data_IF_652678040223
#
_entry.id   IF_652678040223
#
_cell.length_a   1.000
_cell.length_b   1.000
_cell.length_c   1.000
_cell.angle_alpha   90.00
_cell.angle_beta   90.00
_cell.angle_gamma   90.00
#
_symmetry.space_group_name_H-M   'P 1'
#
loop_
_entity.id
_entity.type
_entity.pdbx_description
1 polymer ?
#
# COMPACT_ATOMS: atom_id res chain seq x y z
N UNK A 1 -30.17 38.23 -23.30
CA UNK A 1 -29.70 37.31 -21.95
C UNK A 1 -28.44 36.89 -21.80
N UNK A 2 -27.71 37.29 -20.07
CA UNK A 2 -26.74 37.62 -19.53
C UNK A 2 -26.35 35.61 -19.15
N UNK A 3 -25.42 35.33 -19.55
CA UNK A 3 -24.25 34.65 -19.87
C UNK A 3 -23.61 34.27 -18.40
N UNK A 4 -23.90 35.12 -17.38
CA UNK A 4 -23.69 34.53 -15.84
C UNK A 4 -24.60 34.73 -14.68
N UNK A 5 -25.52 34.36 -15.41
CA UNK A 5 -26.56 33.56 -14.26
C UNK A 5 -26.56 32.19 -14.30
N UNK A 6 -25.86 31.49 -15.20
CA UNK A 6 -26.06 29.85 -14.79
C UNK A 6 -25.13 29.85 -13.89
N UNK A 7 -24.10 30.00 -13.46
CA UNK A 7 -23.08 29.16 -13.06
C UNK A 7 -23.51 29.50 -11.34
N UNK A 8 -24.62 29.93 -11.22
CA UNK A 8 -24.67 30.09 -9.61
C UNK A 8 -25.51 29.18 -8.85
N UNK A 9 -26.31 28.74 -9.55
CA UNK A 9 -27.57 27.38 -9.40
C UNK A 9 -27.24 26.06 -9.50
N UNK A 10 -25.49 26.04 -10.06
CA UNK A 10 -25.13 24.40 -10.29
C UNK A 10 -24.25 24.35 -9.05
N UNK A 11 -24.63 23.21 -7.94
CA UNK A 11 -23.56 23.09 -7.06
C UNK A 11 -22.29 22.10 -7.69
N UNK A 12 -21.80 22.10 -8.13
CA UNK A 12 -20.98 21.64 -8.41
C UNK A 12 -20.17 20.63 -7.65
N UNK A 13 -21.30 19.54 -7.18
CA UNK A 13 -20.71 18.03 -6.97
C UNK A 13 -19.51 17.82 -7.85
N UNK A 14 -18.09 18.35 -7.88
CA UNK A 14 -17.01 18.21 -8.24
C UNK A 14 -16.70 16.43 -7.81
N UNK A 15 -17.03 15.14 -8.05
CA UNK A 15 -16.79 14.32 -7.41
C UNK A 15 -14.93 14.10 -8.32
N UNK A 16 -14.07 14.46 -7.98
CA UNK A 16 -12.51 13.83 -8.40
C UNK A 16 -12.18 12.77 -7.88
N UNK A 17 -12.64 11.67 -8.88
CA UNK A 17 -12.40 10.61 -8.60
C UNK A 17 -10.66 10.31 -8.90
N UNK A 18 -9.81 10.56 -8.22
CA UNK A 18 -8.36 10.57 -8.13
C UNK A 18 -8.17 9.32 -7.78
N UNK A 19 -7.11 8.79 -7.97
CA UNK A 19 -6.13 6.93 -7.91
C UNK A 19 -6.40 7.02 -5.82
N UNK A 20 -7.09 8.38 -5.56
CA UNK A 20 -7.28 8.53 -4.11
C UNK A 20 -8.26 8.37 -3.21
N UNK A 21 -9.18 7.42 -3.45
CA UNK A 21 -10.41 7.71 -3.05
C UNK A 21 -10.84 8.72 -3.33
N UNK A 22 -12.50 8.72 -3.20
CA UNK A 22 -13.73 9.47 -3.43
C UNK A 22 -13.62 10.96 -2.34
N UNK A 23 -12.87 12.19 -2.85
CA UNK A 23 -13.35 13.30 -2.22
C UNK A 23 -14.68 13.71 -2.24
N UNK A 24 -15.31 13.83 -1.35
CA UNK A 24 -16.83 14.60 -1.16
C UNK A 24 -16.16 16.21 -0.14
N UNK A 25 -17.06 16.83 -1.16
CA UNK A 25 -17.09 18.44 -0.67
C UNK A 25 -18.35 18.36 0.11
N UNK A 26 -18.82 18.39 1.69
CA UNK A 26 -19.84 18.35 2.56
C UNK A 26 -20.37 19.99 2.31
N UNK A 27 -19.99 20.92 1.65
CA UNK A 27 -20.00 22.78 2.13
C UNK A 27 -19.36 23.10 2.71
N UNK A 28 -18.16 22.69 3.36
CA UNK A 28 -17.29 23.16 4.75
C UNK A 28 -15.73 22.87 4.57
N UNK A 29 -15.87 21.69 4.06
CA UNK A 29 -14.02 20.94 3.83
C UNK A 29 -14.59 19.70 2.99
N UNK A 30 -13.60 19.46 2.52
CA UNK A 30 -13.47 18.12 1.78
C UNK A 30 -13.08 16.51 2.73
N UNK A 31 -14.01 15.88 2.17
CA UNK A 31 -14.40 14.11 3.37
C UNK A 31 -13.44 13.81 2.56
N UNK A 32 -12.49 12.69 3.13
CA UNK A 32 -11.60 11.48 2.46
C UNK A 32 -10.29 12.17 2.10
N UNK A 33 -9.98 13.60 2.10
CA UNK A 33 -9.21 13.53 1.65
C UNK A 33 -7.65 13.55 2.95
N UNK A 34 -7.64 12.63 3.92
CA UNK A 34 -7.23 11.91 5.22
C UNK A 34 -6.48 10.88 4.57
N UNK A 35 -6.65 10.26 3.41
CA UNK A 35 -6.70 8.78 3.33
C UNK A 35 -4.94 8.99 3.42
N UNK A 36 -4.13 7.61 4.11
CA UNK A 36 -3.02 7.79 3.59
C UNK A 36 -2.70 7.01 2.49
N UNK A 37 -1.85 7.82 1.60
CA UNK A 37 -1.23 6.88 0.17
C UNK A 37 -0.53 5.79 -0.02
N UNK A 38 -0.77 4.78 -0.44
CA UNK A 38 0.53 3.63 -0.87
C UNK A 38 1.58 3.87 -1.77
N UNK A 39 2.33 3.35 -1.23
CA UNK A 39 3.69 3.23 -1.86
C UNK A 39 4.15 1.82 -1.99
N UNK A 40 5.50 1.82 -2.60
CA UNK A 40 5.99 0.06 -3.25
C UNK A 40 6.77 -0.46 -1.89
N UNK A 41 6.76 -1.64 -1.36
CA UNK A 41 6.43 -2.69 -0.58
C UNK A 41 7.72 -2.42 -0.82
N UNK A 42 8.73 -2.65 -2.19
CA UNK A 42 10.34 -2.27 -2.04
C UNK A 42 10.74 -4.08 -2.08
N UNK A 43 12.10 -4.36 -2.48
CA UNK A 43 12.94 -6.01 -2.45
C UNK A 43 13.11 -6.10 -0.96
N UNK A 44 13.39 -5.40 0.20
CA UNK A 44 14.15 -5.57 1.09
C UNK A 44 12.86 -5.73 2.13
N UNK A 45 11.79 -5.83 1.87
CA UNK A 45 10.74 -6.66 2.81
C UNK A 45 11.23 -7.76 3.39
N UNK A 46 11.16 -8.30 4.86
CA UNK A 46 11.12 -9.62 5.62
C UNK A 46 10.12 -9.74 6.62
N UNK A 47 9.09 -10.70 6.38
CA UNK A 47 8.07 -11.23 7.17
C UNK A 47 8.72 -11.52 8.76
N UNK A 48 7.79 -11.68 8.96
CA UNK A 48 7.82 -12.11 10.79
C UNK A 48 8.65 -11.15 11.82
N UNK A 49 8.67 -9.87 11.71
CA UNK A 49 9.40 -9.09 11.90
C UNK A 49 9.05 -8.92 13.63
N UNK A 50 9.62 -8.81 15.19
CA UNK A 50 9.53 -9.17 16.29
C UNK A 50 8.85 -7.91 16.62
N UNK A 51 7.79 -8.25 17.64
CA UNK A 51 7.08 -7.31 18.61
C UNK A 51 8.07 -6.65 19.45
N UNK A 52 8.35 -5.12 18.94
CA UNK A 52 9.20 -4.55 19.88
C UNK A 52 8.73 -2.95 19.43
N UNK A 53 8.78 -1.98 20.32
CA UNK A 53 9.16 -0.39 19.88
C UNK A 53 10.41 -0.07 19.66
N UNK A 54 11.24 -0.18 20.70
CA UNK A 54 12.65 0.16 20.79
C UNK A 54 13.58 -0.99 19.28
N UNK A 55 13.81 -0.01 18.45
CA UNK A 55 15.10 -0.78 17.54
C UNK A 55 16.32 -0.59 17.57
N UNK A 56 16.75 0.72 18.59
CA UNK A 56 17.77 0.85 18.69
C UNK A 56 18.84 -0.32 19.00
N UNK A 57 19.89 -0.40 18.69
CA UNK A 57 21.45 -0.99 18.66
C UNK A 57 22.53 -0.31 19.31
N UNK A 58 23.37 -1.26 20.21
CA UNK A 58 23.91 -0.53 21.26
C UNK A 58 24.73 -0.26 20.03
N UNK A 59 25.50 0.65 19.81
CA UNK A 59 26.93 1.10 19.45
C UNK A 59 26.37 1.95 18.18
N UNK A 60 24.84 2.04 18.07
CA UNK A 60 24.89 2.47 16.41
C UNK A 60 25.68 3.53 15.88
N UNK A 61 25.82 3.90 14.92
CA UNK A 61 25.97 5.23 14.21
C UNK A 61 24.58 5.48 13.38
N UNK A 62 24.43 6.62 13.89
CA UNK A 62 22.90 7.54 12.99
C UNK A 62 22.06 8.31 14.01
N UNK A 63 21.30 9.23 13.66
CA UNK A 63 20.81 10.14 14.30
C UNK A 63 19.45 9.19 14.80
N UNK A 64 19.43 9.55 16.28
CA UNK A 64 18.37 9.03 16.75
C UNK A 64 17.10 9.76 16.71
N UNK A 65 16.13 8.68 16.49
CA UNK A 65 14.97 9.01 16.02
C UNK A 65 13.64 8.45 16.70
N UNK A 66 12.55 8.92 16.99
CA UNK A 66 11.32 8.86 17.70
C UNK A 66 10.32 8.71 16.59
N UNK A 67 10.01 7.79 15.76
CA UNK A 67 8.35 7.94 14.60
C UNK A 67 7.20 7.80 15.95
N UNK A 68 6.77 8.51 15.75
CA UNK A 68 5.52 8.33 16.67
C UNK A 68 4.36 8.41 15.74
N UNK A 69 2.55 8.74 16.27
CA UNK A 69 1.67 8.71 15.02
C UNK A 69 0.14 8.25 15.63
N UNK A 70 -0.86 7.90 15.06
CA UNK A 70 -1.80 7.85 15.22
C UNK A 70 -2.41 6.87 13.99
N UNK A 71 -2.64 5.58 13.91
CA UNK A 71 -3.90 4.45 13.07
C UNK A 71 -5.47 4.70 13.64
N UNK A 72 -5.64 5.42 12.35
CA UNK A 72 -7.20 5.97 12.77
C UNK A 72 -8.18 5.18 11.31
N UNK A 73 -9.65 5.32 11.54
CA UNK A 73 -10.58 5.30 10.75
C UNK A 73 -10.65 6.11 9.22
N UNK A 74 -10.88 5.31 8.14
CA UNK A 74 -11.34 6.22 7.12
C UNK A 74 -11.89 7.60 7.00
N UNK A 75 -12.87 8.21 8.37
CA UNK A 75 -13.50 9.01 9.01
C UNK A 75 -12.45 9.73 9.54
N UNK A 76 -11.27 9.88 9.24
CA UNK A 76 -9.79 10.56 10.05
C UNK A 76 -9.90 10.91 11.55
N UNK A 77 -10.66 10.79 11.64
CA UNK A 77 -10.94 10.73 13.34
C UNK A 77 -10.93 10.06 14.49
N UNK A 78 -11.44 8.45 14.14
CA UNK A 78 -11.50 7.54 14.97
C UNK A 78 -10.51 6.59 15.24
N UNK A 79 -9.81 6.67 16.58
CA UNK A 79 -8.84 5.90 16.41
C UNK A 79 -9.18 4.40 16.29
N UNK A 80 -8.11 3.54 15.70
CA UNK A 80 -7.94 2.50 15.43
C UNK A 80 -7.20 1.58 16.10
N UNK A 81 -7.54 0.48 16.89
CA UNK A 81 -6.90 -0.26 18.13
C UNK A 81 -6.60 -0.99 17.48
N UNK A 82 -5.41 -1.64 18.11
CA UNK A 82 -4.83 -3.15 17.96
C UNK A 82 -4.57 -3.18 16.05
N UNK A 83 -4.66 -1.71 15.42
CA UNK A 83 -3.61 -2.12 13.97
C UNK A 83 -2.44 -1.89 14.10
N UNK A 84 -1.93 -3.33 13.83
CA UNK A 84 -0.39 -3.71 13.48
C UNK A 84 0.54 -2.79 12.50
N UNK A 85 1.19 -1.88 13.27
CA UNK A 85 2.34 -0.94 12.63
C UNK A 85 3.80 -2.08 12.26
N UNK A 86 3.67 -2.27 10.78
CA UNK A 86 5.51 -2.99 10.74
C UNK A 86 6.29 -1.35 10.60
N UNK A 87 7.94 -1.53 10.39
CA UNK A 87 8.75 -0.55 10.35
C UNK A 87 10.14 -1.19 10.15
N UNK A 88 10.37 -0.89 8.75
CA UNK A 88 11.59 -1.38 8.51
C UNK A 88 12.82 -0.44 7.46
N UNK A 89 13.91 -0.51 7.79
CA UNK A 89 14.55 0.93 6.88
C UNK A 89 16.33 0.18 6.58
N UNK A 90 16.62 0.93 6.45
CA UNK A 90 18.66 0.91 6.21
C UNK A 90 19.00 1.21 7.59
N UNK A 91 20.27 0.91 7.57
CA UNK A 91 21.13 1.57 8.34
C UNK A 91 21.35 2.76 8.28
N UNK A 92 22.21 3.13 9.43
CA UNK A 92 23.69 4.38 9.10
C UNK A 92 24.49 4.57 8.04
N UNK A 93 24.66 3.83 7.17
CA UNK A 93 25.57 2.84 5.97
C UNK A 93 24.47 2.66 5.05
N UNK A 94 23.01 2.82 4.96
CA UNK A 94 22.57 2.61 3.94
C UNK A 94 22.46 1.06 3.30
N UNK A 95 22.37 0.20 4.59
CA UNK A 95 22.55 -1.11 4.53
C UNK A 95 20.64 -1.96 5.21
N UNK A 96 20.59 -2.53 4.36
CA UNK A 96 18.96 -3.34 5.06
C UNK A 96 19.98 -5.07 5.59
N UNK A 97 19.02 -4.75 6.36
CA UNK A 97 19.64 -6.64 7.59
C UNK A 97 18.43 -7.37 6.48
N UNK A 98 19.12 -8.16 5.96
CA UNK A 98 18.27 -9.03 5.20
C UNK A 98 17.69 -10.51 5.94
N UNK A 99 19.09 -11.05 6.43
CA UNK A 99 19.21 -11.99 6.86
C UNK A 99 19.61 -12.76 8.44
N UNK A 100 19.97 -11.39 9.28
CA UNK A 100 19.79 -11.82 10.62
C UNK A 100 19.13 -11.77 11.39
N UNK A 101 18.96 -12.83 12.23
CA UNK A 101 18.55 -13.30 13.17
C UNK A 101 17.59 -12.18 13.90
N UNK A 102 18.51 -11.43 14.46
CA UNK A 102 18.38 -10.05 15.37
C UNK A 102 17.07 -8.96 14.68
N UNK A 103 16.79 -9.18 12.77
CA UNK A 103 15.78 -8.11 13.05
C UNK A 103 16.29 -6.92 12.87
N UNK A 104 17.70 -6.68 12.29
CA UNK A 104 18.08 -4.97 12.91
C UNK A 104 17.13 -4.42 12.09
N UNK A 105 16.96 -2.86 12.66
CA UNK A 105 16.10 -2.04 12.03
C UNK A 105 15.06 -2.20 11.33
N UNK A 106 14.10 -3.62 12.24
CA UNK A 106 13.14 -4.27 11.33
C UNK A 106 12.16 -4.42 12.91
N UNK A 107 10.69 -3.99 12.97
CA UNK A 107 10.22 -4.32 14.18
C UNK A 107 8.53 -3.94 13.58
N UNK A 108 8.02 -4.95 14.23
CA UNK A 108 6.09 -4.52 14.88
C UNK A 108 5.76 -3.81 16.08
N UNK A 109 4.80 -3.35 15.90
CA UNK A 109 4.04 -2.92 17.03
C UNK A 109 2.16 -2.53 16.73
N UNK A 110 1.83 -2.90 17.83
CA UNK A 110 0.06 -2.54 17.92
C UNK A 110 -0.19 -1.33 18.58
N UNK A 111 -1.33 -0.94 18.04
CA UNK A 111 -1.64 0.49 18.35
C UNK A 111 -2.46 -0.19 19.76
N UNK A 112 -2.45 1.16 20.70
CA UNK A 112 -2.93 1.36 21.83
C UNK A 112 -4.67 1.33 21.75
N UNK A 113 -5.71 1.54 22.88
CA UNK A 113 -6.93 1.83 22.69
C UNK A 113 -6.95 3.17 22.23
N UNK A 114 -6.31 4.14 21.70
CA UNK A 114 -6.12 5.57 21.27
C UNK A 114 -5.64 5.28 20.26
N UNK A 115 -5.48 4.19 19.46
CA UNK A 115 -4.79 4.59 18.05
C UNK A 115 -3.12 4.25 17.91
N UNK A 116 -2.44 4.97 19.20
CA UNK A 116 -1.32 5.45 19.18
C UNK A 116 -0.36 4.40 18.61
N UNK A 117 0.79 4.48 17.98
CA UNK A 117 2.15 3.95 18.07
C UNK A 117 3.38 4.51 18.17
N UNK A 118 4.34 4.18 18.58
CA UNK A 118 5.80 4.31 18.48
C UNK A 118 6.53 3.85 18.62
N UNK A 119 7.91 4.24 17.68
CA UNK A 119 9.39 3.37 17.24
C UNK A 119 9.99 4.50 17.82
N UNK A 120 11.19 3.63 18.43
CA UNK A 120 12.93 4.43 18.85
C UNK A 120 13.26 3.56 17.92
N UNK A 121 14.63 4.46 16.92
CA UNK A 121 15.05 4.00 16.25
C UNK A 121 16.42 4.99 15.36
N UNK A 122 16.95 4.62 14.35
CA UNK A 122 17.58 5.81 14.17
C UNK A 122 16.84 6.40 12.56
N UNK A 123 17.23 7.66 12.25
CA UNK A 123 17.16 8.31 10.94
C UNK A 123 18.09 7.61 10.02
N UNK A 124 17.22 6.74 9.13
CA UNK A 124 17.54 6.38 7.78
C UNK A 124 18.71 7.28 6.57
N UNK A 125 19.49 6.50 6.18
CA UNK A 125 20.22 7.27 4.85
C UNK A 125 19.68 7.24 3.89
N UNK A 126 20.15 8.45 2.65
CA UNK A 126 20.34 8.00 1.53
C UNK A 126 21.13 7.03 1.05
N UNK A 127 20.99 6.23 -0.21
CA UNK A 127 21.57 4.64 -0.26
C UNK A 127 21.43 4.88 -2.11
N UNK A 128 22.73 3.98 -2.67
CA UNK A 128 22.63 3.81 -4.10
C UNK A 128 21.72 2.61 -4.46
N UNK A 129 20.92 2.43 -5.46
CA UNK A 129 20.08 1.10 -5.72
C UNK A 129 21.05 0.60 -6.84
N UNK A 130 22.17 1.27 -7.40
CA UNK A 130 22.65 0.60 -8.48
C UNK A 130 22.68 1.76 -9.62
N UNK A 131 23.61 1.75 -10.22
CA UNK A 131 23.72 2.60 -11.72
C UNK A 131 23.57 4.21 -11.38
N UNK A 132 24.32 4.53 -10.31
CA UNK A 132 24.13 6.00 -10.09
C UNK A 132 22.74 6.81 -9.31
N UNK A 133 21.57 5.81 -9.07
CA UNK A 133 20.44 5.84 -9.03
C UNK A 133 20.19 6.21 -6.99
N UNK A 134 20.54 7.23 -6.19
CA UNK A 134 20.37 7.20 -4.75
C UNK A 134 18.69 7.28 -5.14
N UNK A 135 18.52 6.24 -4.12
CA UNK A 135 17.32 6.86 -2.87
C UNK A 135 16.70 7.33 -2.13
N UNK A 136 16.41 8.15 -1.74
CA UNK A 136 16.30 9.51 -0.67
C UNK A 136 16.20 8.56 0.39
N UNK A 137 16.37 9.35 1.25
CA UNK A 137 16.23 8.60 3.52
C UNK A 137 15.15 8.20 3.23
N UNK A 138 14.34 6.71 3.74
CA UNK A 138 13.09 6.59 4.08
C UNK A 138 12.88 5.45 4.99
N UNK A 139 11.61 5.58 5.58
CA UNK A 139 11.03 4.63 6.16
C UNK A 139 10.18 3.82 5.68
N UNK A 140 10.15 2.42 5.25
CA UNK A 140 8.93 1.67 5.07
C UNK A 140 7.76 1.56 6.36
N UNK A 141 7.02 0.77 5.97
CA UNK A 141 5.55 0.95 6.85
C UNK A 141 4.48 0.56 5.87
N UNK A 142 4.53 -0.83 7.16
CA UNK A 142 2.85 -1.74 6.34
C UNK A 142 2.15 -1.86 7.51
N UNK A 143 0.91 -1.68 7.52
CA UNK A 143 -0.37 -1.38 8.35
C UNK A 143 -1.44 -2.47 8.15
N UNK A 144 -1.27 -3.33 9.16
CA UNK A 144 -2.35 -4.12 8.95
C UNK A 144 -2.93 -3.66 10.10
N UNK A 145 -4.74 -4.28 9.91
CA UNK A 145 -6.29 -4.45 10.81
C UNK A 145 -7.07 -5.15 10.25
N UNK A 146 -7.64 -5.90 11.00
CA UNK A 146 -8.79 -6.66 10.67
C UNK A 146 -9.94 -5.74 10.25
N UNK A 147 -10.16 -6.07 8.69
CA UNK A 147 -11.53 -5.42 8.28
C UNK A 147 -10.94 -4.20 7.49
N UNK A 148 -9.14 -4.17 7.16
CA UNK A 148 -8.92 -3.31 6.74
C UNK A 148 -8.03 -3.33 5.56
N UNK A 149 -7.59 -2.69 4.56
CA UNK A 149 -6.85 -3.17 3.65
C UNK A 149 -5.52 -3.15 4.25
N UNK A 150 -4.35 -3.79 3.38
CA UNK A 150 -3.60 -3.49 3.98
C UNK A 150 -2.75 -2.11 3.42
N UNK A 151 -2.03 -1.77 4.44
CA UNK A 151 -1.56 -0.68 3.83
C UNK A 151 -0.08 -0.11 3.93
N UNK A 152 1.09 -0.45 2.67
CA UNK A 152 2.21 -0.26 2.76
C UNK A 152 2.49 1.04 2.11
N UNK A 153 3.45 1.94 2.75
CA UNK A 153 3.64 3.27 2.03
C UNK A 153 5.22 3.41 2.87
N UNK A 154 5.57 4.58 2.33
CA UNK A 154 7.36 4.61 2.22
C UNK A 154 6.44 6.25 3.02
N UNK A 155 7.54 6.82 4.15
CA UNK A 155 8.25 8.05 4.57
C UNK A 155 9.63 8.84 4.41
N UNK A 156 9.38 9.57 3.77
CA UNK A 156 10.44 10.87 3.52
C UNK A 156 10.85 12.24 4.24
N UNK A 157 11.82 12.39 4.01
CA UNK A 157 11.99 12.96 5.05
C UNK A 157 12.50 15.12 4.08
N UNK A 158 11.79 15.96 5.12
CA UNK A 158 12.05 17.50 4.30
C UNK A 158 13.55 17.53 4.20
N UNK A 159 14.11 18.32 3.03
CA UNK A 159 15.59 18.40 2.81
C UNK A 159 16.30 17.26 2.14
N UNK A 160 15.77 16.45 1.75
CA UNK A 160 16.57 14.88 1.51
C UNK A 160 16.73 15.68 0.11
N UNK A 161 17.76 15.65 -1.01
CA UNK A 161 17.99 16.17 -2.14
C UNK A 161 17.77 15.11 -3.40
N UNK A 162 17.78 14.37 -3.05
CA UNK A 162 16.99 12.95 -3.81
C UNK A 162 15.74 12.81 -3.89
N UNK A 163 15.11 13.79 -3.23
CA UNK A 163 13.50 13.41 -3.27
C UNK A 163 12.95 13.89 -4.98
N UNK A 164 13.51 14.61 -5.10
CA UNK A 164 13.32 15.01 -6.52
C UNK A 164 13.10 14.01 -7.48
N UNK A 165 14.13 13.36 -7.72
CA UNK A 165 14.87 12.63 -8.91
C UNK A 165 14.15 11.42 -8.39
N UNK A 166 13.89 10.56 -7.20
CA UNK A 166 13.24 9.52 -7.14
C UNK A 166 11.91 9.51 -7.34
N UNK A 167 11.52 8.41 -8.28
CA UNK A 167 10.07 8.35 -8.69
C UNK A 167 9.24 8.05 -7.46
N UNK A 168 9.22 7.23 -6.92
CA UNK A 168 8.17 7.27 -5.73
C UNK A 168 8.29 8.46 -4.65
N UNK A 169 8.95 8.89 -4.46
CA UNK A 169 9.25 10.17 -3.14
C UNK A 169 8.70 11.68 -4.11
N UNK A 170 9.08 11.68 -5.63
CA UNK A 170 8.93 12.74 -6.51
C UNK A 170 6.96 12.94 -7.12
N UNK A 171 6.27 12.00 -6.24
CA UNK A 171 5.34 11.97 -6.56
C UNK A 171 4.27 12.81 -6.17
N UNK A 172 2.89 13.10 -7.07
CA UNK A 172 1.81 13.90 -5.73
C UNK A 172 1.69 13.33 -4.56
N UNK A 173 1.08 11.85 -4.95
CA UNK A 173 1.10 11.02 -3.58
C UNK A 173 2.00 10.95 -2.50
N UNK A 174 3.03 11.20 -2.48
CA UNK A 174 4.37 11.27 -1.52
C UNK A 174 4.14 12.47 -0.58
N UNK A 175 3.56 13.74 -1.46
CA UNK A 175 4.00 15.15 -0.90
C UNK A 175 3.26 15.01 0.86
N UNK A 176 2.67 14.35 1.08
CA UNK A 176 1.87 13.72 2.40
C UNK A 176 2.79 13.02 3.25
N UNK A 177 3.85 12.42 2.98
CA UNK A 177 4.18 11.48 3.43
C UNK A 177 6.28 12.11 3.27
N UNK A 178 6.32 13.11 2.81
CA UNK A 178 7.48 13.97 3.03
C UNK A 178 7.13 14.75 4.08
N UNK A 179 7.76 14.19 5.33
CA UNK A 179 7.72 14.56 7.19
C UNK A 179 8.84 15.45 7.09
N UNK A 180 8.38 16.56 8.23
CA UNK A 180 9.94 17.65 9.30
C UNK A 180 10.12 16.41 10.38
N UNK A 181 11.51 16.76 10.17
CA UNK A 181 12.27 16.42 11.86
C UNK A 181 12.30 17.34 12.58
N UNK A 182 11.68 17.02 14.07
CA UNK A 182 12.36 17.74 14.75
C UNK A 182 12.64 17.40 15.96
N UNK A 183 14.37 18.42 16.16
CA UNK A 183 15.19 18.29 17.83
C UNK A 183 13.94 18.27 18.82
N UNK A 184 14.40 16.99 19.90
CA UNK A 184 13.89 16.85 20.86
C UNK A 184 14.97 17.13 21.74
N UNK A 185 14.52 16.68 23.41
CA UNK A 185 15.60 17.35 24.65
C UNK A 185 16.29 16.19 25.20
N UNK A 186 16.46 15.32 24.42
CA UNK A 186 17.46 14.00 24.43
C UNK A 186 18.54 13.83 23.24
N UNK A 187 18.68 14.78 22.80
CA UNK A 187 19.37 15.34 21.41
C UNK A 187 19.06 14.08 20.03
N UNK A 188 17.89 13.58 20.76
CA UNK A 188 17.31 13.22 19.23
C UNK A 188 16.69 13.79 18.50
N UNK A 189 15.95 12.92 17.16
CA UNK A 189 14.48 14.22 16.41
C UNK A 189 13.65 12.90 16.87
N UNK A 190 12.20 14.04 16.71
CA UNK A 190 10.47 13.23 16.89
C UNK A 190 10.20 13.32 14.91
N UNK A 191 9.35 12.66 14.32
CA UNK A 191 8.82 12.48 13.09
C UNK A 191 7.49 11.97 13.87
N UNK A 192 6.06 12.40 13.34
CA UNK A 192 4.92 12.33 13.39
C UNK A 192 4.06 12.26 12.22
N UNK A 193 3.64 10.75 12.01
CA UNK A 193 2.74 10.36 10.86
C UNK A 193 1.62 10.01 11.58
N UNK A 194 0.48 10.41 11.24
CA UNK A 194 -0.87 9.65 11.06
C UNK A 194 -1.14 8.72 10.24
N UNK A 195 -1.62 7.81 10.22
CA UNK A 195 -2.55 6.89 9.52
C UNK A 195 -3.79 6.71 9.06
N UNK A 196 -4.35 6.77 8.01
CA UNK A 196 -5.78 6.33 7.96
C UNK A 196 -5.99 5.45 6.86
N UNK A 197 -6.81 4.50 7.33
CA UNK A 197 -6.96 3.12 6.57
C UNK A 197 -8.41 2.92 6.35
N UNK A 198 -8.36 2.35 5.26
CA UNK A 198 -9.81 2.22 4.35
C UNK A 198 -9.92 0.83 4.71
N UNK A 199 -11.38 0.38 4.63
CA UNK A 199 -11.77 -0.54 5.01
C UNK A 199 -11.99 -1.70 4.03
N UNK A 200 -12.05 -2.76 4.39
CA UNK A 200 -11.97 -3.82 2.84
C UNK A 200 -13.24 -3.92 2.57
N UNK A 201 -13.24 -4.14 1.27
CA UNK A 201 -14.12 -3.94 0.26
C UNK A 201 -14.55 -5.42 -0.10
N UNK A 202 -15.84 -6.15 0.68
CA UNK A 202 -15.87 -7.41 0.11
C UNK A 202 -16.13 -7.64 -1.51
N UNK A 203 -15.69 -8.44 -2.05
CA UNK A 203 -15.91 -8.77 -3.43
C UNK A 203 -17.15 -9.77 -2.81
N UNK A 204 -18.08 -9.82 -3.44
CA UNK A 204 -19.24 -10.77 -3.37
C UNK A 204 -18.70 -12.09 -4.04
N UNK A 205 -18.69 -13.22 -2.97
CA UNK A 205 -18.87 -14.44 -3.33
C UNK A 205 -19.41 -15.05 -5.84
N UNK A 206 -19.86 -14.27 -5.91
CA UNK A 206 -20.53 -14.51 -7.48
C UNK A 206 -19.10 -13.77 -8.46
N UNK A 207 -19.06 -12.92 -7.69
CA UNK A 207 -17.82 -11.87 -8.42
C UNK A 207 -16.43 -12.66 -8.51
N UNK A 208 -16.36 -13.45 -7.10
CA UNK A 208 -15.31 -14.10 -7.18
C UNK A 208 -15.02 -15.46 -7.74
N UNK A 209 -16.07 -15.75 -7.75
CA UNK A 209 -16.48 -17.09 -8.82
C UNK A 209 -16.45 -16.94 -10.48
N UNK A 210 -17.24 -16.00 -11.08
CA UNK A 210 -17.19 -15.21 -11.95
C UNK A 210 -15.51 -14.98 -12.41
N UNK A 211 -14.72 -14.15 -11.59
CA UNK A 211 -13.08 -13.90 -11.85
C UNK A 211 -12.66 -15.19 -11.69
N UNK A 212 -12.62 -15.89 -11.03
CA UNK A 212 -11.62 -17.38 -10.80
C UNK A 212 -11.31 -18.30 -12.52
N UNK A 213 -10.29 -18.69 -12.53
CA UNK A 213 -10.25 -19.49 -14.35
C UNK A 213 -8.65 -19.02 -14.16
N UNK A 214 -8.34 -19.53 -15.78
CA UNK A 214 -7.17 -19.89 -16.64
C UNK A 214 -7.50 -18.50 -17.14
N UNK A 215 -6.55 -17.55 -17.27
CA UNK A 215 -5.82 -16.06 -18.45
C UNK A 215 -5.03 -16.80 -19.02
N UNK A 216 -5.03 -16.30 -20.09
CA UNK A 216 -4.25 -16.38 -21.06
C UNK A 216 -3.92 -14.89 -21.91
N UNK A 217 -2.68 -15.10 -21.81
CA UNK A 217 -1.78 -13.72 -22.02
C UNK A 217 -1.87 -13.16 -23.86
N UNK A 218 -2.51 -12.31 -24.71
CA UNK A 218 -2.66 -11.97 -25.59
C UNK A 218 -1.31 -11.96 -26.56
N UNK A 219 -0.33 -11.46 -25.88
CA UNK A 219 0.86 -11.00 -26.99
C UNK A 219 1.70 -12.72 -26.96
N UNK A 220 1.59 -13.73 -26.06
CA UNK A 220 2.68 -14.59 -26.37
C UNK A 220 2.37 -15.94 -25.39
N UNK A 221 0.47 -15.92 -25.14
CA UNK A 221 0.25 -17.42 -24.80
C UNK A 221 0.52 -17.62 -23.71
N UNK A 222 1.25 -17.06 -22.63
CA UNK A 222 1.22 -17.03 -21.33
C UNK A 222 0.35 -17.38 -20.12
N UNK A 223 -0.31 -18.55 -19.80
CA UNK A 223 -1.20 -18.61 -18.77
C UNK A 223 -0.89 -18.04 -17.42
N UNK A 224 -1.81 -17.49 -16.64
CA UNK A 224 -1.98 -16.99 -15.26
C UNK A 224 -3.41 -17.65 -14.97
N UNK A 225 -3.20 -18.16 -13.52
CA UNK A 225 -4.26 -18.69 -12.66
C UNK A 225 -4.63 -18.16 -11.93
N UNK A 226 -6.39 -17.62 -11.89
CA UNK A 226 -6.83 -16.78 -10.71
C UNK A 226 -7.72 -18.16 -10.18
N UNK A 227 -7.56 -18.64 -9.00
CA UNK A 227 -8.40 -19.41 -8.04
C UNK A 227 -8.96 -18.99 -6.73
N UNK A 228 -10.20 -19.34 -6.26
CA UNK A 228 -10.55 -18.63 -5.02
C UNK A 228 -9.96 -19.74 -3.87
N UNK A 229 -9.73 -19.47 -2.51
CA UNK A 229 -9.47 -19.78 -1.41
C UNK A 229 -9.20 -18.17 -0.21
N UNK A 230 -10.32 -19.21 0.58
CA UNK A 230 -10.82 -18.61 1.92
C UNK A 230 -11.44 -17.21 1.47
N UNK A 231 -12.59 -17.50 0.52
CA UNK A 231 -13.19 -16.13 0.20
C UNK A 231 -12.76 -14.96 -0.48
N UNK A 232 -11.49 -15.43 -0.68
CA UNK A 232 -10.75 -14.64 -1.67
C UNK A 232 -10.51 -14.92 -2.86
N UNK A 233 -10.19 -13.74 -4.02
CA UNK A 233 -9.37 -13.98 -5.26
C UNK A 233 -7.96 -14.58 -5.12
N UNK A 234 -7.19 -15.33 -5.51
CA UNK A 234 -6.26 -15.43 -5.32
C UNK A 234 -5.30 -15.53 -6.99
N UNK A 235 -4.04 -14.99 -7.14
CA UNK A 235 -3.54 -15.23 -8.32
C UNK A 235 -2.22 -16.44 -7.90
N UNK A 236 -2.09 -17.67 -8.87
CA UNK A 236 -1.32 -18.72 -8.63
C UNK A 236 0.20 -18.06 -9.03
N UNK A 237 1.30 -18.40 -7.80
CA UNK A 237 2.48 -18.30 -7.89
C UNK A 237 3.39 -19.10 -8.11
N UNK A 238 4.39 -19.72 -8.45
CA UNK A 238 5.64 -20.98 -8.26
C UNK A 238 6.35 -20.34 -6.89
N UNK A 239 6.62 -19.38 -6.79
CA UNK A 239 7.47 -19.28 -5.77
C UNK A 239 7.03 -18.88 -4.48
N UNK A 240 5.96 -18.68 -4.26
CA UNK A 240 5.09 -18.29 -3.16
C UNK A 240 5.26 -19.89 -2.22
N UNK A 241 5.22 -19.85 -1.28
CA UNK A 241 5.12 -20.87 -0.05
C UNK A 241 3.36 -21.32 -0.08
N UNK A 242 2.64 -20.15 0.06
CA UNK A 242 1.23 -20.72 0.07
C UNK A 242 0.27 -20.81 -1.69
N UNK A 243 1.30 -21.12 -2.26
CA UNK A 243 0.58 -21.25 -3.78
C UNK A 243 0.58 -20.48 -4.50
N UNK A 244 0.10 -18.98 -3.89
CA UNK A 244 0.32 -17.48 -4.70
C UNK A 244 -0.38 -17.00 -3.73
N UNK A 245 -0.83 -15.65 -4.36
CA UNK A 245 -1.13 -14.49 -3.61
C UNK A 245 -2.48 -14.20 -3.41
N UNK A 246 -3.10 -13.73 -2.17
CA UNK A 246 -4.58 -13.13 -2.04
C UNK A 246 -4.93 -11.55 -2.92
N UNK A 247 -5.59 -11.43 -3.40
CA UNK A 247 -5.94 -10.14 -4.17
C UNK A 247 -7.26 -9.39 -3.08
N UNK A 248 -6.61 -8.16 -2.74
CA UNK A 248 -7.83 -7.55 -2.02
C UNK A 248 -9.24 -6.65 -3.20
N UNK A 249 -9.52 -6.56 -2.97
CA UNK A 249 -10.58 -6.00 -3.61
C UNK A 249 -10.67 -4.86 -3.28
N UNK A 250 -10.48 -3.69 -4.85
CA UNK A 250 -10.87 -2.38 -4.18
C UNK A 250 -11.69 -1.61 -5.00
N UNK A 251 -13.03 -2.59 -5.56
CA UNK A 251 -14.44 -1.91 -6.08
C UNK A 251 -13.64 -1.60 -8.22
N UNK A 252 -15.19 -1.71 -8.45
CA UNK A 252 -15.06 -1.67 -9.59
C UNK A 252 -14.37 -3.27 -10.50
N UNK A 253 -14.40 -4.34 -9.80
CA UNK A 253 -13.93 -5.29 -10.25
C UNK A 253 -12.28 -5.19 -10.67
N UNK A 254 -11.57 -3.95 -9.60
CA UNK A 254 -10.23 -3.96 -9.40
C UNK A 254 -9.82 -4.86 -8.02
N UNK A 255 -8.45 -5.11 -8.28
CA UNK A 255 -7.73 -5.97 -7.01
C UNK A 255 -6.70 -5.54 -6.86
N UNK A 256 -5.93 -5.64 -5.87
CA UNK A 256 -4.47 -5.24 -5.22
C UNK A 256 -3.93 -5.61 -4.79
N UNK A 257 -2.43 -6.63 -5.18
CA UNK A 257 -1.73 -7.37 -4.11
C UNK A 257 -0.11 -6.07 -3.98
N UNK A 258 -0.19 -6.08 -2.89
CA UNK A 258 0.93 -5.24 -2.44
C UNK A 258 2.23 -5.98 -2.31
N UNK A 259 2.53 -7.43 -2.49
CA UNK A 259 3.55 -8.02 -2.55
C UNK A 259 3.99 -8.12 -4.13
N UNK A 260 3.17 -7.83 -5.05
CA UNK A 260 3.53 -7.77 -6.53
C UNK A 260 3.31 -6.31 -6.51
N UNK A 261 2.76 -5.43 -6.45
CA UNK A 261 2.95 -3.90 -6.35
C UNK A 261 1.72 -4.03 -7.63
N UNK A 262 1.19 -4.80 -7.98
CA UNK A 262 0.41 -5.08 -9.44
C UNK A 262 -1.22 -4.51 -8.67
N UNK A 263 -2.09 -3.81 -9.33
CA UNK A 263 -3.22 -3.16 -10.04
C UNK A 263 -3.89 -4.30 -10.78
N UNK A 264 -5.08 -5.32 -10.55
CA UNK A 264 -5.40 -6.24 -11.38
C UNK A 264 -6.86 -5.56 -11.83
N UNK A 265 -6.69 -5.39 -13.16
CA UNK A 265 -8.16 -4.93 -13.68
C UNK A 265 -8.88 -5.68 -14.14
N UNK A 266 -10.63 -6.11 -13.70
CA UNK A 266 -11.23 -7.46 -14.94
C UNK A 266 -12.00 -6.29 -15.78
N UNK A 267 -12.34 -6.69 -16.91
CA UNK A 267 -13.70 -5.77 -17.81
C UNK A 267 -14.45 -7.06 -18.00
N UNK A 268 -15.54 -6.95 -17.83
CA UNK A 268 -16.77 -8.10 -18.24
C UNK A 268 -17.23 -7.73 -19.51
N UNK A 269 -17.64 -8.41 -20.28
CA UNK A 269 -17.75 -7.62 -21.63
C UNK A 269 -18.87 -8.05 -21.72
N UNK A 270 -20.02 -7.54 -23.15
CA UNK A 270 -21.41 -7.84 -22.61
C UNK A 270 -21.36 -8.91 -23.34
N UNK A 271 -20.60 -9.93 -24.04
CA UNK A 271 -20.93 -11.11 -24.14
C UNK A 271 -20.79 -11.84 -22.97
N UNK A 272 -20.24 -11.62 -21.98
CA UNK A 272 -19.58 -12.70 -20.44
C UNK A 272 -17.96 -12.69 -20.62
N UNK A 273 -17.42 -12.78 -22.00
CA UNK A 273 -15.93 -12.60 -21.61
C UNK A 273 -15.34 -11.54 -20.52
N UNK A 274 -13.99 -12.51 -19.89
CA UNK A 274 -13.95 -11.52 -18.94
C UNK A 274 -12.47 -11.37 -19.65
N UNK A 275 -11.91 -9.74 -19.19
CA UNK A 275 -10.49 -9.34 -19.70
C UNK A 275 -10.08 -9.31 -18.01
N UNK A 276 -8.57 -9.33 -18.41
CA UNK A 276 -7.81 -9.01 -17.29
C UNK A 276 -6.88 -8.63 -17.63
N UNK A 277 -6.19 -6.81 -16.99
CA UNK A 277 -5.55 -6.23 -17.37
C UNK A 277 -4.73 -5.83 -15.67
N UNK A 278 -3.17 -6.02 -15.87
CA UNK A 278 -2.44 -5.65 -14.79
C UNK A 278 -0.89 -5.58 -15.52
N UNK A 279 0.17 -4.68 -14.86
CA UNK A 279 1.12 -4.46 -15.10
C UNK A 279 1.44 -4.08 -16.63
N UNK A 280 0.41 -3.20 -17.00
CA UNK A 280 0.43 -2.89 -18.94
C UNK A 280 0.50 -3.91 -19.93
N UNK A 281 0.03 -5.24 -19.16
CA UNK A 281 0.00 -6.46 -20.11
C UNK A 281 -1.81 -6.53 -20.18
N UNK A 282 -2.53 -7.38 -21.15
CA UNK A 282 -3.78 -8.08 -21.09
C UNK A 282 -3.75 -9.39 -21.24
N UNK A 283 -4.83 -10.09 -20.52
CA UNK A 283 -5.03 -11.29 -20.55
C UNK A 283 -6.65 -11.64 -20.88
N UNK A 284 -7.08 -12.68 -21.38
CA UNK A 284 -8.46 -13.27 -21.94
C UNK A 284 -8.57 -14.44 -21.18
N UNK A 285 -9.80 -14.13 -20.13
CA UNK A 285 -10.23 -15.74 -19.98
C UNK A 285 -10.23 -16.60 -20.76
N UNK A 286 -9.87 -18.45 -20.13
CA UNK A 286 -10.28 -19.15 -21.01
C UNK A 286 -11.72 -19.68 -21.03
N UNK A 287 -12.60 -20.12 -22.05
CA UNK A 287 -13.84 -20.73 -22.01
C UNK A 287 -13.60 -21.67 -21.36
N UNK A 288 -14.03 -22.24 -20.68
CA UNK A 288 -14.44 -23.51 -19.75
C UNK A 288 -15.03 -24.35 -21.13
N UNK A 289 -14.59 -25.18 -21.83
CA UNK A 289 -15.42 -25.74 -22.79
C UNK A 289 -16.03 -27.45 -21.85
N UNK A 290 -17.46 -27.09 -22.11
CA UNK A 290 -18.53 -27.92 -21.40
C UNK A 290 -17.70 -29.54 -22.51
N UNK A 291 -17.19 -29.70 -22.61
CA UNK A 291 -16.70 -31.13 -23.85
C UNK A 291 -16.18 -31.74 -22.41
N UNK A 292 -15.47 -31.60 -21.38
CA UNK A 292 -14.89 -32.52 -20.43
C UNK A 292 -15.14 -33.36 -19.88
N UNK A 293 -16.72 -33.00 -19.89
CA UNK A 293 -17.65 -34.02 -18.31
C UNK A 293 -18.62 -35.32 -18.83
N UNK A 294 -18.38 -35.64 -19.96
CA UNK A 294 -19.34 -36.48 -20.91
C UNK A 294 -18.22 -37.61 -21.19
N UNK A 295 -17.83 -38.61 -20.40
CA UNK A 295 -16.99 -39.45 -20.72
C UNK A 295 -15.91 -39.98 -19.50
N UNK A 296 -16.52 -41.01 -19.07
CA UNK A 296 -16.31 -42.65 -18.19
C UNK A 296 -16.88 -42.67 -16.86
#
# INVERSE_FOLDING_TARGET
MQRRTFIKDTAFCAVAISAIGSIRFNGKIFEGDCETTTDILGPFYRPDAPVRSDMRIKNTVGQLVVLSGKVKHKDCKTPLKNACVELWHCDGSGVYDNESPDFKYRAKTYCNDKGNYSFKTILPVPYDVGNGTIRPAHFHMLISAEGYQTLITQLYFTGDKNIATDPSASSLAAKRRILDTKKNNTGGKNVWFNVTMMEKLPAAAAVIDRLAGTYTRTDNNKNEELYKKDGMLWIKHESSINGGYPLEYSGNNTFENYGLESKFQFIIQTDGAVKLSYSGLTWTKQKVGWEAVKGK
#
